data_IF_320541260647
#
_entry.id   IF_320541260647
#
_cell.length_a   1.000
_cell.length_b   1.000
_cell.length_c   1.000
_cell.angle_alpha   90.00
_cell.angle_beta   90.00
_cell.angle_gamma   90.00
#
_symmetry.space_group_name_H-M   'P 1'
#
loop_
_entity.id
_entity.type
_entity.pdbx_description
1 polymer ?
#
# COMPACT_ATOMS: atom_id res chain seq x y z
N UNK A 1 -23.46 2.36 -10.14
CA UNK A 1 -23.87 3.86 -11.13
C UNK A 1 -23.95 4.64 -9.81
N UNK A 2 -24.98 4.92 -9.25
CA UNK A 2 -25.38 6.20 -8.29
C UNK A 2 -24.64 6.42 -7.60
N UNK A 3 -23.48 5.78 -6.64
CA UNK A 3 -22.59 6.54 -5.92
C UNK A 3 -21.25 7.55 -6.89
N UNK A 4 -21.50 6.81 -8.12
CA UNK A 4 -20.22 8.08 -8.47
C UNK A 4 -21.14 8.97 -9.04
N UNK A 5 -22.31 9.38 -8.89
CA UNK A 5 -22.69 10.02 -10.12
C UNK A 5 -22.74 11.09 -8.47
N UNK A 6 -23.60 10.47 -7.61
CA UNK A 6 -23.48 11.72 -6.13
C UNK A 6 -22.19 11.94 -5.59
N UNK A 7 -20.77 11.25 -6.15
CA UNK A 7 -19.64 11.85 -5.48
C UNK A 7 -19.40 13.35 -6.74
N UNK A 8 -20.00 13.15 -7.88
CA UNK A 8 -19.48 13.83 -8.77
C UNK A 8 -20.15 15.17 -8.66
N UNK A 9 -21.41 15.00 -8.19
CA UNK A 9 -22.41 16.32 -8.03
C UNK A 9 -21.87 16.70 -6.73
N UNK A 10 -21.61 16.12 -5.73
CA UNK A 10 -20.77 16.92 -4.31
C UNK A 10 -19.68 17.52 -4.69
N UNK A 11 -18.96 17.14 -5.81
CA UNK A 11 -17.56 17.56 -5.60
C UNK A 11 -18.20 18.84 -6.62
N UNK A 12 -19.13 18.48 -7.52
CA UNK A 12 -19.12 19.77 -8.26
C UNK A 12 -19.86 21.09 -7.76
N UNK A 13 -20.42 21.22 -6.71
CA UNK A 13 -21.20 21.75 -5.21
C UNK A 13 -19.60 22.56 -4.53
N UNK A 14 -19.42 21.73 -3.80
CA UNK A 14 -18.45 22.26 -2.78
C UNK A 14 -17.21 22.12 -3.07
N UNK A 15 -16.70 21.94 -4.70
CA UNK A 15 -15.42 22.29 -5.02
C UNK A 15 -13.94 22.08 -4.07
N UNK A 16 -13.58 20.87 -3.79
CA UNK A 16 -12.49 20.51 -2.94
C UNK A 16 -11.58 20.27 -3.60
N UNK A 17 -10.50 20.89 -3.10
CA UNK A 17 -9.31 20.53 -3.28
C UNK A 17 -8.57 19.52 -2.88
N UNK A 18 -9.52 18.47 -1.67
CA UNK A 18 -8.92 17.00 -1.61
C UNK A 18 -10.06 16.77 -1.35
N UNK A 19 -10.15 14.98 -1.22
CA UNK A 19 -11.05 14.64 -1.03
C UNK A 19 -10.55 13.03 -0.24
N UNK A 20 -11.34 12.34 0.18
CA UNK A 20 -10.62 11.14 1.19
C UNK A 20 -12.15 10.50 1.05
N UNK A 21 -11.98 8.59 0.77
CA UNK A 21 -12.84 7.97 0.78
C UNK A 21 -12.23 6.60 1.40
N UNK A 22 -13.02 6.45 2.55
CA UNK A 22 -13.10 5.36 3.77
C UNK A 22 -14.60 4.41 3.52
N UNK A 23 -14.18 2.78 2.97
CA UNK A 23 -13.02 2.78 2.07
C UNK A 23 -13.50 2.45 0.80
N UNK A 24 -12.83 2.21 -0.39
CA UNK A 24 -13.38 1.20 -1.73
C UNK A 24 -13.81 -0.08 -1.37
N UNK A 25 -13.03 -0.19 -0.26
CA UNK A 25 -13.53 -1.72 -0.25
C UNK A 25 -15.35 -1.93 0.38
N UNK A 26 -15.57 -1.02 1.21
CA UNK A 26 -16.72 -1.02 1.91
C UNK A 26 -17.85 -0.67 0.19
N UNK A 27 -17.61 0.27 -0.38
CA UNK A 27 -18.28 0.16 -1.58
C UNK A 27 -18.36 -0.84 -2.60
N UNK A 28 -17.48 -1.76 -2.62
CA UNK A 28 -17.51 -3.48 -3.23
C UNK A 28 -18.38 -4.22 -2.74
N UNK A 29 -18.93 -3.91 -1.51
CA UNK A 29 -19.76 -5.00 -1.20
C UNK A 29 -21.37 -4.90 -2.03
N UNK A 30 -21.45 -6.42 -2.52
CA UNK A 30 -22.82 -6.55 -3.41
C UNK A 30 -22.46 -6.02 -4.80
N UNK A 31 -21.61 -5.63 -5.06
CA UNK A 31 -21.17 -5.90 -6.86
C UNK A 31 -20.12 -5.94 -7.34
N UNK A 32 -20.17 -6.29 -8.57
CA UNK A 32 -19.63 -7.19 -9.32
C UNK A 32 -17.80 -6.55 -9.75
N UNK A 33 -16.95 -7.18 -9.68
CA UNK A 33 -15.95 -6.63 -9.34
C UNK A 33 -15.47 -5.87 -11.14
N UNK A 34 -15.79 -5.66 -12.15
CA UNK A 34 -16.13 -4.92 -13.27
C UNK A 34 -17.01 -3.82 -12.89
N UNK A 35 -18.06 -3.48 -11.75
CA UNK A 35 -18.83 -2.62 -11.61
C UNK A 35 -17.67 -1.64 -11.03
N UNK A 36 -17.22 -2.15 -9.78
CA UNK A 36 -16.25 -2.24 -8.72
C UNK A 36 -15.30 -0.91 -9.56
N UNK A 37 -13.97 -2.09 -10.25
CA UNK A 37 -13.31 -1.51 -11.34
C UNK A 37 -13.62 0.25 -11.93
N UNK A 38 -15.00 -0.18 -12.90
CA UNK A 38 -15.38 1.61 -13.47
C UNK A 38 -15.60 2.34 -12.68
N UNK A 39 -16.21 2.05 -11.13
CA UNK A 39 -15.96 2.81 -10.19
C UNK A 39 -15.17 3.80 -10.06
N UNK A 40 -13.95 3.02 -9.62
CA UNK A 40 -12.79 3.40 -8.89
C UNK A 40 -12.18 4.08 -9.97
N UNK A 41 -11.93 3.58 -11.74
CA UNK A 41 -11.43 4.61 -12.41
C UNK A 41 -12.25 5.61 -12.67
N UNK A 42 -13.46 5.76 -12.59
CA UNK A 42 -14.76 6.86 -12.55
C UNK A 42 -14.28 7.93 -11.47
N UNK A 43 -14.09 7.64 -10.07
CA UNK A 43 -14.01 8.85 -9.13
C UNK A 43 -12.21 8.97 -9.12
N UNK A 44 -11.21 8.25 -9.60
CA UNK A 44 -9.96 8.58 -9.77
C UNK A 44 -9.98 9.62 -11.00
N UNK A 45 -10.27 9.17 -11.75
CA UNK A 45 -10.22 9.53 -13.41
C UNK A 45 -10.98 11.39 -13.04
N UNK A 46 -12.11 11.38 -12.81
CA UNK A 46 -12.76 12.62 -12.12
C UNK A 46 -12.08 13.68 -11.19
N UNK A 47 -11.51 12.73 -10.18
CA UNK A 47 -11.03 13.75 -9.15
C UNK A 47 -9.37 14.29 -9.58
N UNK A 48 -8.81 13.26 -10.44
CA UNK A 48 -8.12 13.88 -11.54
C UNK A 48 -8.32 15.24 -12.52
N UNK A 49 -8.88 15.07 -13.17
CA UNK A 49 -9.78 15.92 -14.06
C UNK A 49 -10.04 17.50 -13.03
N UNK A 50 -10.50 17.28 -11.96
CA UNK A 50 -10.84 18.03 -11.32
C UNK A 50 -9.68 18.67 -10.51
N UNK A 51 -8.53 18.51 -10.35
CA UNK A 51 -7.31 18.81 -10.20
C UNK A 51 -7.42 18.32 -7.91
N UNK A 52 -8.13 17.51 -7.90
CA UNK A 52 -8.48 17.31 -6.73
C UNK A 52 -7.53 15.96 -6.35
N UNK A 53 -6.80 16.42 -5.07
CA UNK A 53 -6.18 15.07 -4.02
C UNK A 53 -7.18 14.48 -3.88
N UNK A 54 -6.60 12.87 -4.08
CA UNK A 54 -7.22 11.94 -3.60
C UNK A 54 -7.18 10.96 -3.04
N UNK A 55 -7.63 10.48 -1.66
CA UNK A 55 -7.00 9.65 -0.82
C UNK A 55 -7.88 8.82 -0.58
N UNK A 56 -7.88 8.01 -1.16
CA UNK A 56 -8.46 6.30 -0.79
C UNK A 56 -7.77 5.42 0.46
N UNK A 57 -8.92 4.72 0.88
CA UNK A 57 -8.24 3.41 2.03
C UNK A 57 -9.04 2.19 1.06
N UNK A 58 -8.63 1.04 1.12
CA UNK A 58 -9.02 0.00 0.69
C UNK A 58 -8.49 -1.16 1.58
N UNK A 59 -9.50 -1.97 2.05
CA UNK A 59 -9.27 -3.13 3.22
C UNK A 59 -8.75 -4.70 2.16
N UNK A 60 -7.61 -5.26 1.98
CA UNK A 60 -7.56 -6.83 1.48
C UNK A 60 -7.94 -7.77 2.47
N UNK A 61 -9.03 -8.13 2.02
CA UNK A 61 -9.50 -9.37 3.00
C UNK A 61 -8.78 -10.47 3.94
N UNK A 62 -7.55 -10.28 3.35
CA UNK A 62 -6.62 -11.97 3.00
C UNK A 62 -5.86 -11.42 4.38
N UNK A 63 -5.48 -11.79 5.26
CA UNK A 63 -4.46 -11.60 6.87
C UNK A 63 -3.39 -12.08 6.50
N UNK A 64 -3.14 -13.26 6.07
CA UNK A 64 -2.10 -13.44 5.49
C UNK A 64 -2.05 -14.06 3.88
N UNK A 65 -0.87 -13.52 3.07
CA UNK A 65 -0.04 -14.17 1.85
C UNK A 65 -1.21 -13.98 0.85
N UNK A 66 -0.46 -13.84 -0.28
CA UNK A 66 -0.49 -14.10 -1.72
C UNK A 66 -1.51 -13.89 -2.62
N UNK A 67 -2.22 -12.86 -2.33
CA UNK A 67 -2.79 -11.74 -3.19
C UNK A 67 -2.65 -10.45 -4.11
N UNK A 68 -2.20 -10.89 -5.22
CA UNK A 68 -1.35 -9.33 -5.69
C UNK A 68 -2.27 -7.77 -5.38
N UNK A 69 -1.50 -7.17 -4.76
CA UNK A 69 -2.64 -6.12 -5.08
C UNK A 69 -2.67 -5.36 -6.55
N UNK A 70 -1.85 -6.14 -7.50
CA UNK A 70 -2.30 -6.01 -8.75
C UNK A 70 -3.41 -6.45 -9.49
N UNK A 71 -4.03 -7.32 -8.79
CA UNK A 71 -5.18 -7.58 -8.65
C UNK A 71 -6.74 -7.26 -9.00
N UNK A 72 -6.65 -5.69 -8.43
CA UNK A 72 -7.57 -5.13 -8.67
C UNK A 72 -7.36 -3.72 -9.71
N UNK A 73 -6.22 -4.38 -10.39
CA UNK A 73 -6.00 -3.14 -11.24
C UNK A 73 -5.51 -1.87 -10.71
N UNK A 74 -5.75 -1.08 -9.43
CA UNK A 74 -5.90 -0.06 -8.70
C UNK A 74 -4.21 0.40 -8.95
N UNK A 75 -3.40 -0.53 -8.75
CA UNK A 75 -1.89 -0.20 -9.40
C UNK A 75 -1.97 0.82 -10.92
N UNK A 76 -2.70 0.83 -11.38
CA UNK A 76 -2.41 1.10 -12.65
C UNK A 76 -3.26 2.84 -12.83
N UNK A 77 -4.13 3.23 -12.00
CA UNK A 77 -4.80 4.29 -11.59
C UNK A 77 -4.23 4.86 -10.72
N UNK A 78 -3.34 4.59 -9.67
CA UNK A 78 -3.18 5.27 -8.57
C UNK A 78 -1.66 5.81 -8.89
N UNK A 79 -1.31 7.02 -8.21
CA UNK A 79 -0.06 7.75 -8.18
C UNK A 79 1.15 7.07 -7.07
N UNK A 80 0.39 6.90 -6.25
CA UNK A 80 0.79 6.72 -5.13
C UNK A 80 0.21 5.04 -4.09
N UNK A 81 0.81 4.45 -3.78
CA UNK A 81 0.34 2.92 -2.93
C UNK A 81 1.54 3.41 -1.69
N UNK A 82 0.55 2.96 -0.49
CA UNK A 82 0.70 2.79 1.13
C UNK A 82 0.14 1.54 1.14
N UNK A 83 0.96 0.87 1.59
CA UNK A 83 0.59 -0.78 2.39
C UNK A 83 1.17 -0.71 3.61
N UNK A 84 -0.16 -0.99 4.36
CA UNK A 84 0.19 -0.91 5.49
C UNK A 84 -0.43 -2.54 6.32
N UNK A 85 0.55 -3.39 6.97
CA UNK A 85 0.21 -4.91 7.54
C UNK A 85 0.44 -5.09 8.42
N UNK A 86 -0.28 -5.86 9.10
CA UNK A 86 0.78 -6.91 10.20
C UNK A 86 1.40 -7.66 9.93
N UNK A 87 2.92 -7.57 10.87
CA UNK A 87 3.45 -8.95 10.62
C UNK A 87 4.05 -9.60 11.95
N UNK A 88 4.11 -10.65 11.82
CA UNK A 88 4.83 -11.87 12.73
C UNK A 88 6.10 -11.26 13.07
N UNK A 89 6.71 -10.72 14.58
CA UNK A 89 7.90 -10.62 14.17
C UNK A 89 8.24 -11.04 15.65
N UNK A 90 9.28 -11.92 15.95
CA UNK A 90 9.56 -12.77 17.33
C UNK A 90 8.44 -13.48 18.35
N UNK A 91 7.33 -13.88 17.61
CA UNK A 91 5.92 -14.09 18.36
C UNK A 91 5.23 -12.55 18.81
N UNK A 92 5.99 -11.61 18.26
CA UNK A 92 4.54 -10.20 18.49
C UNK A 92 3.77 -9.95 17.21
N UNK A 93 2.88 -9.57 16.88
CA UNK A 93 2.17 -8.30 15.91
C UNK A 93 2.84 -7.19 16.35
N UNK A 94 3.88 -7.38 14.80
CA UNK A 94 3.95 -5.98 15.00
C UNK A 94 3.04 -4.86 13.51
N UNK A 95 3.21 -3.89 13.02
CA UNK A 95 2.52 -3.10 12.22
C UNK A 95 3.64 -2.73 11.08
N UNK A 96 3.63 -3.17 9.74
CA UNK A 96 4.26 -2.63 9.00
C UNK A 96 3.72 -1.42 7.96
N UNK A 97 4.99 -0.49 7.70
CA UNK A 97 4.73 0.44 6.47
C UNK A 97 5.34 0.66 5.40
N UNK A 98 4.76 0.59 4.47
CA UNK A 98 5.80 0.39 3.44
C UNK A 98 5.38 1.39 1.66
N UNK A 99 5.78 2.12 1.31
CA UNK A 99 5.89 3.17 0.27
C UNK A 99 5.39 2.31 -0.88
N UNK A 100 4.71 1.01 -1.56
CA UNK A 100 5.15 0.06 -2.36
C UNK A 100 5.11 1.02 -3.87
N UNK A 101 4.25 1.99 -3.85
CA UNK A 101 4.27 3.00 -5.51
C UNK A 101 4.67 3.97 -5.16
N UNK A 102 4.97 4.97 -6.19
CA UNK A 102 5.13 6.39 -6.18
C UNK A 102 5.55 6.94 -7.52
N UNK A 103 4.78 7.28 -8.34
CA UNK A 103 4.68 8.27 -9.48
C UNK A 103 5.41 9.70 -9.43
N UNK A 104 6.66 9.59 -10.26
CA UNK A 104 7.39 11.17 -10.58
C UNK A 104 8.01 11.33 -9.01
N UNK A 105 8.29 11.11 -8.48
CA UNK A 105 9.49 10.46 -7.51
C UNK A 105 10.11 9.80 -6.69
N UNK A 106 11.15 9.86 -6.27
CA UNK A 106 11.88 9.36 -5.64
C UNK A 106 11.25 8.97 -4.41
N UNK A 107 11.35 7.66 -3.94
CA UNK A 107 11.06 7.28 -2.46
C UNK A 107 11.79 6.76 -1.65
N UNK A 108 11.58 6.35 -0.41
CA UNK A 108 12.05 5.21 0.65
C UNK A 108 11.73 3.84 0.27
N UNK A 109 12.46 2.77 -0.18
CA UNK A 109 11.52 1.50 -0.66
C UNK A 109 11.49 0.65 0.72
N UNK A 110 12.04 0.89 1.95
CA UNK A 110 12.43 0.91 3.32
C UNK A 110 10.84 0.08 3.63
N UNK A 111 10.63 -1.24 4.69
CA UNK A 111 9.62 -1.15 5.22
C UNK A 111 9.94 -0.83 6.10
N UNK A 112 9.07 -0.13 6.96
CA UNK A 112 9.39 0.46 8.34
C UNK A 112 8.26 0.14 9.50
N UNK A 113 8.64 0.12 10.23
CA UNK A 113 7.59 -0.59 11.58
C UNK A 113 6.96 0.98 12.17
N UNK A 114 5.28 0.45 12.29
CA UNK A 114 4.42 1.64 12.57
C UNK A 114 3.74 1.53 13.89
N UNK A 115 3.72 2.41 14.53
CA UNK A 115 3.48 2.62 16.44
C UNK A 115 2.33 3.17 16.33
N UNK A 116 1.13 3.16 17.39
CA UNK A 116 0.44 4.31 17.94
C UNK A 116 0.17 3.91 18.87
N UNK A 117 0.79 5.43 19.31
CA UNK A 117 1.31 5.74 21.05
C UNK A 117 -0.03 6.57 21.62
N UNK A 118 0.59 7.13 22.76
CA UNK A 118 -0.61 8.06 23.48
C UNK A 118 -0.12 9.57 22.64
N UNK A 119 0.92 10.09 22.09
CA UNK A 119 0.92 10.85 21.17
C UNK A 119 0.55 10.90 19.26
N UNK A 120 -0.17 9.58 19.47
CA UNK A 120 -0.41 9.50 18.01
C UNK A 120 0.66 8.11 17.55
N UNK A 121 0.30 8.43 15.87
CA UNK A 121 0.95 7.05 15.02
C UNK A 121 2.72 7.76 14.69
N UNK A 122 3.75 6.84 14.84
CA UNK A 122 5.11 6.88 14.80
C UNK A 122 5.54 5.98 13.84
N UNK A 123 6.22 6.43 12.61
CA UNK A 123 7.06 5.58 11.97
C UNK A 123 8.71 5.20 12.65
N UNK A 124 8.98 4.23 12.98
CA UNK A 124 10.15 3.68 13.55
C UNK A 124 11.18 3.29 12.49
N UNK A 125 11.97 2.95 12.92
CA UNK A 125 13.18 2.54 11.97
C UNK A 125 12.63 1.13 10.86
N UNK A 126 13.54 0.89 9.69
CA UNK A 126 13.41 0.28 8.91
C UNK A 126 13.39 -1.71 9.72
N UNK A 127 12.84 -2.46 9.44
CA UNK A 127 13.06 -4.03 9.99
C UNK A 127 14.19 -4.44 8.61
N UNK A 128 15.22 -3.87 9.20
CA UNK A 128 16.86 -4.59 8.63
C UNK A 128 17.15 -5.83 8.64
N UNK A 129 16.68 -6.24 9.74
CA UNK A 129 17.42 -7.58 10.37
C UNK A 129 15.99 -8.81 9.82
N UNK A 130 15.06 -8.41 8.54
CA UNK A 130 13.94 -9.76 8.60
C UNK A 130 13.95 -9.04 7.27
N UNK A 131 13.69 -10.46 5.93
CA UNK A 131 13.21 -10.83 4.95
C UNK A 131 11.95 -11.17 5.03
N UNK A 132 10.89 -10.90 3.76
CA UNK A 132 10.25 -11.50 3.47
C UNK A 132 9.00 -10.95 4.46
N UNK A 133 9.25 -9.76 4.85
CA UNK A 133 8.14 -9.28 5.48
C UNK A 133 6.77 -8.93 5.05
N UNK A 134 6.58 -8.36 3.66
CA UNK A 134 5.48 -7.92 2.87
C UNK A 134 5.03 -9.43 2.66
N UNK A 135 5.65 -10.73 2.27
CA UNK A 135 4.93 -11.98 2.14
C UNK A 135 4.76 -12.61 3.45
N UNK A 136 4.03 -11.98 4.32
CA UNK A 136 3.26 -12.47 5.82
C UNK A 136 3.96 -14.08 6.33
N UNK A 137 5.14 -13.99 6.25
CA UNK A 137 6.43 -15.04 6.21
C UNK A 137 7.46 -14.56 6.99
N UNK A 138 8.24 -13.51 7.52
CA UNK A 138 9.05 -12.84 8.14
C UNK A 138 9.93 -13.91 8.57
N UNK A 139 11.43 -14.32 7.77
CA UNK A 139 12.70 -14.85 8.16
C UNK A 139 14.27 -13.79 8.81
N UNK A 140 14.32 -14.49 9.79
CA UNK A 140 15.35 -13.20 10.19
C UNK A 140 17.05 -13.58 9.57
N UNK A 141 17.44 -12.33 8.99
CA UNK A 141 18.92 -12.58 8.37
C UNK A 141 19.95 -12.38 9.57
N UNK A 142 20.81 -13.95 9.40
CA UNK A 142 22.00 -13.19 10.17
C UNK A 142 22.89 -12.56 9.17
N UNK A 143 23.79 -12.03 10.54
CA UNK A 143 25.33 -11.24 9.88
C UNK A 143 25.82 -11.87 8.59
N UNK A 144 25.84 -13.39 9.12
CA UNK A 144 26.69 -13.98 7.71
C UNK A 144 26.10 -14.26 6.45
N UNK A 145 24.54 -14.48 6.15
CA UNK A 145 23.96 -14.32 5.36
C UNK A 145 24.07 -13.06 4.48
N UNK A 146 23.67 -12.16 5.42
CA UNK A 146 23.80 -10.63 4.84
C UNK A 146 24.85 -10.02 3.70
N UNK A 147 25.87 -10.34 4.70
CA UNK A 147 27.48 -10.44 4.03
C UNK A 147 27.58 -11.31 2.57
N UNK A 148 26.72 -12.43 2.31
CA UNK A 148 27.43 -13.26 1.13
C UNK A 148 25.75 -12.85 0.46
N UNK A 149 24.69 -12.44 0.84
CA UNK A 149 23.90 -11.71 -0.12
C UNK A 149 23.89 -10.17 -0.85
N UNK A 150 25.18 -9.70 -0.05
CA UNK A 150 25.83 -8.11 -0.96
C UNK A 150 26.65 -8.77 -1.38
N UNK A 151 27.31 -10.02 -0.96
CA UNK A 151 28.33 -10.09 -2.15
C UNK A 151 28.17 -10.50 -3.50
N UNK A 152 27.25 -11.51 -3.62
CA UNK A 152 26.12 -11.98 -4.52
C UNK A 152 25.74 -10.59 -5.42
N UNK A 153 25.04 -9.71 -4.45
CA UNK A 153 24.40 -8.06 -5.39
C UNK A 153 25.65 -7.31 -5.86
N UNK A 154 26.75 -8.02 -5.58
CA UNK A 154 27.93 -6.96 -5.70
C UNK A 154 28.54 -7.71 -7.06
N UNK A 155 27.95 -8.82 -7.61
CA UNK A 155 28.95 -9.74 -9.01
C UNK A 155 29.91 -10.13 -8.65
N UNK A 156 30.33 -10.54 -7.23
CA UNK A 156 31.72 -10.52 -6.69
C UNK A 156 31.37 -12.74 -6.55
N UNK A 157 31.62 -12.98 -7.43
CA UNK A 157 32.11 -14.36 -7.71
C UNK A 157 33.00 -15.03 -6.70
N UNK A 158 32.76 -16.22 -5.93
CA UNK A 158 33.81 -16.56 -5.52
C UNK A 158 33.83 -17.62 -5.83
N UNK A 159 34.98 -17.76 -6.95
CA UNK A 159 35.93 -18.53 -7.16
C UNK A 159 37.24 -18.15 -6.42
N UNK A 160 37.28 -19.24 -5.85
CA UNK A 160 39.18 -19.79 -5.24
C UNK A 160 38.58 -20.94 -4.32
#
# INVERSE_FOLDING_TARGET
>A
EDHLQIIKTEISQFKPSRMAIDSLSALARGVSHNAFRQFVIGVTGYAKQEEIAGFFTNTSEEFMGSHSITDSHISTITDTILLLQYVEIRGEMARALNVFKMRGSWHDKGIREFVITGNGPQIKDSFSNFERIISGVPHRVTTDERSELSRIARGVSTED
#
